data_IF_564287598396
#
_entry.id   IF_564287598396
#
_cell.length_a   1.000
_cell.length_b   1.000
_cell.length_c   1.000
_cell.angle_alpha   90.00
_cell.angle_beta   90.00
_cell.angle_gamma   90.00
#
_symmetry.space_group_name_H-M   'P 1'
#
loop_
_entity.id
_entity.type
_entity.pdbx_description
1 polymer ?
#
# COMPACT_ATOMS: atom_id res chain seq x y z
N UNK A 1 6.59 -10.69 -3.08
CA UNK A 1 5.54 -9.39 -2.73
C UNK A 1 6.30 -8.89 -4.00
N UNK A 2 5.89 -8.26 -5.00
CA UNK A 2 6.80 -7.75 -6.06
C UNK A 2 6.99 -6.60 -5.80
N UNK A 3 8.13 -5.68 -6.27
CA UNK A 3 8.67 -4.46 -5.91
C UNK A 3 9.15 -3.90 -6.91
N UNK A 4 8.44 -3.21 -8.08
CA UNK A 4 8.70 -2.30 -9.14
C UNK A 4 10.29 -1.51 -8.56
N UNK A 5 10.90 -1.03 -9.35
CA UNK A 5 12.39 -0.07 -8.35
C UNK A 5 12.77 0.40 -9.82
N UNK A 6 12.87 1.95 -9.39
CA UNK A 6 13.55 2.57 -10.48
C UNK A 6 15.01 2.90 -9.88
N UNK A 7 16.12 2.37 -10.19
CA UNK A 7 17.24 2.87 -9.72
C UNK A 7 17.45 3.85 -10.00
N UNK A 8 18.63 4.86 -8.64
CA UNK A 8 19.17 5.88 -8.70
C UNK A 8 19.96 6.35 -10.06
N UNK A 9 19.86 7.64 -10.30
CA UNK A 9 20.51 7.81 -11.66
C UNK A 9 21.48 8.97 -11.18
N UNK A 10 21.92 9.12 -9.92
CA UNK A 10 22.55 9.80 -9.18
C UNK A 10 23.74 9.41 -7.97
N UNK A 11 24.97 9.88 -7.92
CA UNK A 11 25.77 8.90 -6.94
C UNK A 11 24.66 8.73 -5.92
N UNK A 12 25.52 7.32 -5.28
CA UNK A 12 24.91 7.08 -3.69
C UNK A 12 25.57 6.66 -2.95
N UNK A 13 25.03 6.66 -1.31
CA UNK A 13 24.23 6.62 -1.01
C UNK A 13 23.01 7.58 -1.84
N UNK A 14 21.78 6.70 -2.04
CA UNK A 14 20.94 7.21 -2.75
C UNK A 14 19.79 7.87 -1.76
N UNK A 15 19.06 9.03 -2.06
CA UNK A 15 17.35 9.18 -1.15
C UNK A 15 16.51 8.08 -2.21
N UNK A 16 15.51 7.65 -1.44
CA UNK A 16 14.77 6.91 -1.26
C UNK A 16 13.27 7.36 -1.67
N UNK A 17 12.29 7.52 -2.46
CA UNK A 17 11.31 7.42 -2.02
C UNK A 17 10.03 5.87 -2.60
N UNK A 18 9.89 5.66 -1.39
CA UNK A 18 8.73 4.32 -1.47
C UNK A 18 7.37 4.66 -1.70
N UNK A 19 6.40 3.94 -2.89
CA UNK A 19 5.53 4.53 -3.29
C UNK A 19 4.57 2.90 -3.02
N UNK A 20 3.11 3.52 -2.67
CA UNK A 20 1.87 2.94 -2.76
C UNK A 20 0.72 3.35 -4.00
N UNK A 21 0.27 2.06 -4.29
CA UNK A 21 -0.86 2.26 -5.40
C UNK A 21 -1.81 2.06 -4.94
N UNK A 22 -3.10 2.81 -5.51
CA UNK A 22 -4.43 2.53 -5.42
C UNK A 22 -5.06 1.00 -5.21
N UNK A 23 -6.04 1.31 -4.78
CA UNK A 23 -7.12 -0.02 -4.70
C UNK A 23 -7.20 -0.93 -5.68
N UNK A 24 -6.94 -2.19 -5.79
CA UNK A 24 -6.28 -3.16 -6.80
C UNK A 24 -5.91 -2.62 -7.90
N UNK A 25 -4.96 -1.52 -8.22
CA UNK A 25 -3.83 -1.21 -8.90
C UNK A 25 -2.74 -2.28 -8.40
N UNK A 26 -1.49 -1.69 -9.00
CA UNK A 26 -0.14 -2.04 -9.06
C UNK A 26 1.10 -0.80 -8.88
N UNK A 27 2.23 -1.41 -8.46
CA UNK A 27 3.21 0.06 -7.96
C UNK A 27 3.77 -0.14 -9.49
N UNK A 28 3.38 -0.22 -10.60
CA UNK A 28 3.94 0.07 -12.15
C UNK A 28 3.17 1.28 -12.78
N UNK A 29 1.30 1.19 -12.04
CA UNK A 29 0.37 1.96 -12.43
C UNK A 29 1.32 3.63 -11.78
N UNK A 30 1.81 3.74 -11.25
CA UNK A 30 2.55 4.87 -10.21
C UNK A 30 3.83 5.25 -11.34
N UNK A 31 4.20 4.57 -12.24
CA UNK A 31 5.21 5.11 -13.35
C UNK A 31 5.18 6.40 -13.64
N UNK A 32 3.85 7.27 -13.72
CA UNK A 32 3.93 8.61 -13.78
C UNK A 32 4.65 9.79 -12.75
N UNK A 33 4.26 9.26 -11.44
CA UNK A 33 4.99 9.62 -10.13
C UNK A 33 6.38 9.15 -10.13
N UNK A 34 6.75 7.84 -10.11
CA UNK A 34 8.18 7.42 -10.32
C UNK A 34 9.23 7.92 -10.97
N UNK A 35 8.64 8.30 -12.43
CA UNK A 35 9.91 8.28 -13.71
C UNK A 35 10.10 9.97 -13.01
N UNK A 36 9.14 11.25 -13.04
CA UNK A 36 10.12 12.43 -12.61
C UNK A 36 10.52 12.47 -10.97
N UNK A 37 10.37 11.41 -10.09
CA UNK A 37 11.39 11.19 -8.41
C UNK A 37 12.34 10.84 -9.19
N UNK A 38 12.79 9.83 -10.08
CA UNK A 38 13.54 9.03 -10.59
C UNK A 38 14.84 10.07 -11.12
N UNK A 39 13.91 10.92 -11.84
CA UNK A 39 15.06 12.19 -13.32
C UNK A 39 15.46 12.65 -11.78
N UNK A 40 14.92 13.47 -10.80
CA UNK A 40 14.94 14.21 -10.00
C UNK A 40 16.39 13.81 -9.14
N UNK A 41 16.60 12.06 -9.76
CA UNK A 41 18.20 11.82 -8.62
C UNK A 41 17.64 10.83 -7.21
N UNK A 42 16.12 10.49 -7.06
CA UNK A 42 15.86 9.23 -6.24
C UNK A 42 16.10 8.10 -6.66
N UNK A 43 16.34 7.16 -5.95
CA UNK A 43 15.58 5.68 -6.36
C UNK A 43 14.36 5.86 -5.21
N UNK A 44 13.26 5.13 -6.34
CA UNK A 44 11.90 5.20 -5.93
C UNK A 44 12.04 3.56 -6.47
N UNK A 45 11.09 3.40 -5.30
CA UNK A 45 10.61 1.95 -4.91
C UNK A 45 8.81 1.76 -4.78
N UNK A 46 8.34 0.66 -5.58
CA UNK A 46 6.57 0.35 -5.25
C UNK A 46 6.63 -0.83 -4.50
N UNK A 47 5.64 -1.31 -4.13
CA UNK A 47 5.03 -2.67 -3.78
C UNK A 47 3.50 -2.60 -4.12
N UNK A 48 3.44 -4.03 -4.59
CA UNK A 48 2.40 -4.87 -5.26
C UNK A 48 1.82 -5.30 -3.77
N UNK A 49 0.64 -4.75 -2.90
CA UNK A 49 -0.03 -5.05 -1.89
C UNK A 49 -0.48 -6.54 -1.99
N UNK A 50 -0.20 -7.81 -1.23
CA UNK A 50 -0.47 -8.77 -1.09
C UNK A 50 -1.93 -8.48 -1.02
N UNK A 51 -3.00 -9.69 -2.18
CA UNK A 51 -4.79 -9.21 -2.36
C UNK A 51 -5.26 -8.09 -2.28
N UNK A 52 -4.36 -7.24 -3.18
CA UNK A 52 -4.93 -6.10 -3.79
C UNK A 52 -4.27 -5.46 -4.67
N UNK A 53 -3.73 -6.00 -5.30
CA UNK A 53 -2.69 -6.08 -6.49
C UNK A 53 -3.29 -6.66 -7.72
N UNK A 54 -3.35 -6.58 -8.83
CA UNK A 54 -3.66 -6.82 -10.21
C UNK A 54 -2.74 -8.13 -10.86
N UNK A 55 -1.77 -8.22 -10.42
CA UNK A 55 -0.67 -9.04 -10.08
C UNK A 55 -0.53 -10.04 -9.18
N UNK A 56 -1.54 -9.86 -8.46
CA UNK A 56 -1.33 -11.35 -7.17
C UNK A 56 -3.25 -11.85 -7.48
N UNK A 57 -3.50 -12.70 -6.60
CA UNK A 57 -4.70 -13.14 -6.56
C UNK A 57 -5.20 -11.83 -5.51
N UNK A 58 -6.35 -11.69 -6.17
CA UNK A 58 -7.33 -10.34 -5.32
C UNK A 58 -8.19 -11.37 -3.78
N UNK A 59 -7.63 -10.65 -2.69
CA UNK A 59 -8.09 -11.44 -1.77
C UNK A 59 -8.87 -10.54 -0.69
N UNK A 60 -10.06 -10.57 -0.14
CA UNK A 60 -10.87 -9.90 0.69
C UNK A 60 -10.55 -8.84 1.23
N UNK A 61 -9.34 -9.43 2.41
CA UNK A 61 -8.39 -9.08 3.50
C UNK A 61 -7.74 -7.67 2.86
N UNK A 62 -6.67 -8.02 1.40
CA UNK A 62 -6.25 -6.95 0.85
C UNK A 62 -7.08 -5.94 0.61
N UNK A 63 -8.43 -5.65 0.62
CA UNK A 63 -9.44 -4.44 0.25
C UNK A 63 -9.65 -3.88 1.60
N UNK A 64 -9.89 -4.34 2.90
CA UNK A 64 -10.40 -4.39 4.26
C UNK A 64 -9.54 -4.11 5.06
N UNK A 65 -8.53 -4.86 5.16
CA UNK A 65 -7.45 -4.80 6.13
C UNK A 65 -5.99 -3.56 6.03
N UNK A 66 -6.41 -2.51 5.83
CA UNK A 66 -5.97 -1.40 5.56
C UNK A 66 -4.61 -1.17 6.13
N UNK A 67 -4.48 -1.51 7.36
CA UNK A 67 -3.43 -1.45 8.45
C UNK A 67 -2.28 -2.30 8.19
N UNK A 68 -2.35 -3.61 7.47
CA UNK A 68 -1.45 -4.09 6.93
C UNK A 68 -0.54 -3.47 5.35
N UNK A 69 -0.82 -2.47 4.92
CA UNK A 69 -0.10 -2.01 3.48
C UNK A 69 1.04 -0.74 4.47
N UNK A 70 0.62 -0.20 5.77
CA UNK A 70 1.77 0.43 6.36
C UNK A 70 2.76 -0.76 6.54
N UNK A 71 2.47 -1.84 6.81
CA UNK A 71 3.54 -2.89 6.88
C UNK A 71 4.32 -3.19 6.25
N UNK A 72 4.07 -3.56 4.93
CA UNK A 72 4.16 -3.80 3.50
C UNK A 72 5.45 -2.72 2.75
N UNK A 73 5.05 -1.36 3.15
CA UNK A 73 5.75 -0.26 2.76
C UNK A 73 7.20 -0.35 3.85
N UNK A 74 6.81 -1.10 5.32
CA UNK A 74 8.04 -1.30 6.50
C UNK A 74 8.56 -2.18 6.00
N UNK A 75 8.06 -3.66 5.04
CA UNK A 75 9.12 -4.65 4.84
C UNK A 75 9.48 -4.17 3.09
N UNK A 76 8.73 -3.30 2.46
CA UNK A 76 10.28 -2.70 1.39
C UNK A 76 11.26 -2.24 1.51
N UNK A 77 11.51 -1.54 3.13
CA UNK A 77 12.97 -0.84 3.00
C UNK A 77 14.11 -2.02 3.43
N UNK A 78 13.67 -3.42 3.75
CA UNK A 78 14.35 -4.14 4.04
C UNK A 78 15.10 -4.58 3.11
N UNK A 79 14.85 -5.20 1.44
CA UNK A 79 15.46 -5.28 0.49
C UNK A 79 16.20 -4.18 -0.29
N UNK A 80 15.71 -3.33 0.24
CA UNK A 80 16.20 -1.96 -0.39
C UNK A 80 17.71 -1.79 -0.04
N UNK A 81 17.72 -1.39 1.61
CA UNK A 81 18.82 -1.63 2.65
C UNK A 81 20.38 -2.76 2.12
N UNK A 82 19.40 -4.16 1.80
CA UNK A 82 20.45 -5.25 1.61
C UNK A 82 21.13 -5.16 0.03
N UNK A 83 20.18 -4.75 -0.85
CA UNK A 83 20.94 -4.74 -2.19
C UNK A 83 20.71 -3.52 -2.79
N UNK A 84 20.56 -2.55 -2.57
CA UNK A 84 20.30 -0.87 -2.64
C UNK A 84 21.36 -0.22 -1.86
N UNK A 85 21.90 0.31 -2.50
CA UNK A 85 23.23 1.50 -1.78
C UNK A 85 22.08 2.90 -1.77
N UNK A 86 21.39 3.14 -0.15
CA UNK A 86 20.44 4.09 -0.09
C UNK A 86 20.99 4.65 1.02
N UNK A 87 20.47 6.53 1.45
CA UNK A 87 20.65 6.85 2.50
C UNK A 87 19.37 6.84 3.14
N UNK A 88 19.75 6.22 4.27
CA UNK A 88 18.74 5.58 5.57
C UNK A 88 18.09 7.08 6.10
N UNK A 89 18.97 8.11 6.02
CA UNK A 89 18.30 9.31 6.97
C UNK A 89 17.74 10.23 5.50
N UNK A 90 17.21 9.71 4.33
CA UNK A 90 16.71 10.32 3.33
C UNK A 90 15.62 9.66 2.61
N UNK A 91 14.85 8.86 3.26
CA UNK A 91 13.01 8.05 3.14
C UNK A 91 12.41 8.85 3.57
N UNK A 92 11.79 9.04 1.70
CA UNK A 92 9.66 9.81 2.01
C UNK A 92 9.09 8.45 1.30
N UNK A 93 7.93 8.86 1.10
CA UNK A 93 7.33 8.16 0.83
C UNK A 93 5.79 8.72 0.23
N UNK A 94 4.90 8.46 -0.78
CA UNK A 94 4.06 9.05 -1.58
C UNK A 94 2.77 7.69 -2.02
N UNK A 95 1.82 8.04 -2.49
CA UNK A 95 0.39 7.11 -2.78
C UNK A 95 -0.56 7.87 -2.97
N UNK A 96 -1.57 7.28 -4.14
CA UNK A 96 -2.63 7.31 -4.47
C UNK A 96 -3.47 6.92 -4.20
N UNK A 97 -4.76 7.54 -4.12
CA UNK A 97 -5.75 7.04 -3.63
C UNK A 97 -5.78 5.82 -2.46
N UNK A 98 -5.88 5.30 -2.33
CA UNK A 98 -5.55 4.05 -0.74
C UNK A 98 -4.32 3.72 -0.69
N UNK A 99 -3.54 4.52 -1.61
CA UNK A 99 -1.92 4.75 -1.07
C UNK A 99 -1.41 5.93 -0.44
N UNK A 100 -2.52 6.74 -0.14
CA UNK A 100 -2.71 8.05 0.05
C UNK A 100 -2.95 7.91 1.83
N UNK A 101 -3.97 6.88 2.16
CA UNK A 101 -4.01 6.28 2.89
C UNK A 101 -3.07 5.99 3.37
N UNK A 102 -2.21 4.67 3.28
CA UNK A 102 -0.88 4.16 3.26
C UNK A 102 -0.25 4.67 3.80
N UNK A 103 0.12 5.98 3.14
CA UNK A 103 1.11 7.07 3.65
C UNK A 103 1.15 7.86 5.03
N UNK A 104 -0.24 8.00 5.38
CA UNK A 104 -0.70 8.68 6.21
C UNK A 104 -0.83 7.78 7.60
N UNK A 105 -0.80 6.28 7.48
CA UNK A 105 -0.92 5.05 8.09
C UNK A 105 0.67 4.52 8.73
N UNK A 106 1.67 5.50 7.94
CA UNK A 106 3.10 5.13 8.30
C UNK A 106 3.66 6.54 9.21
N UNK A 107 2.81 7.48 8.97
CA UNK A 107 2.71 8.52 10.03
C UNK A 107 1.71 8.23 10.97
N UNK A 108 1.46 7.14 11.33
CA UNK A 108 0.67 7.06 13.01
C UNK A 108 -0.96 7.04 12.31
N UNK A 109 -1.32 7.80 10.87
CA UNK A 109 -2.69 7.90 11.34
C UNK A 109 -3.14 6.63 11.21
N UNK A 110 -4.92 6.56 11.72
CA UNK A 110 -5.26 5.48 12.46
C UNK A 110 -6.92 5.61 11.46
N UNK A 111 -7.51 4.34 11.35
CA UNK A 111 -8.75 4.40 10.97
C UNK A 111 -9.31 4.13 12.08
N UNK A 112 -10.30 5.00 12.59
CA UNK A 112 -11.73 4.50 13.74
C UNK A 112 -12.34 3.56 13.70
N UNK A 113 -11.91 2.17 14.66
CA UNK A 113 -12.07 0.57 14.47
C UNK A 113 -13.91 1.16 14.58
N UNK A 114 -14.87 1.67 15.54
CA UNK A 114 -16.39 1.77 15.44
C UNK A 114 -16.44 2.13 13.88
N UNK A 115 -15.99 2.89 13.08
CA UNK A 115 -16.42 3.01 11.89
C UNK A 115 -16.67 2.06 10.86
N UNK A 116 -15.31 1.33 11.13
CA UNK A 116 -15.29 0.48 10.29
C UNK A 116 -15.97 -0.96 11.00
N UNK A 117 -16.12 -1.53 12.22
CA UNK A 117 -17.24 -2.29 12.95
C UNK A 117 -18.80 -1.80 12.28
N UNK A 118 -19.16 -0.51 12.06
CA UNK A 118 -20.36 -0.52 11.81
C UNK A 118 -20.35 -0.40 10.31
N UNK A 119 -19.33 -0.31 9.50
CA UNK A 119 -19.49 -0.63 7.69
C UNK A 119 -19.49 -2.25 7.91
N UNK A 120 -18.98 -2.77 8.63
CA UNK A 120 -18.82 -4.65 8.41
C UNK A 120 -20.22 -5.07 8.68
N UNK A 121 -20.72 -4.45 10.28
CA UNK A 121 -22.34 -5.37 10.72
C UNK A 121 -23.60 -4.30 9.35
N UNK A 122 -22.49 -3.69 8.34
CA UNK A 122 -24.10 -2.85 7.82
C UNK A 122 -24.73 -1.80 8.12
N UNK A 123 -24.10 -1.14 9.39
CA UNK A 123 -25.14 -0.58 10.06
C UNK A 123 -24.55 1.08 9.10
N UNK A 124 -23.66 1.13 8.67
CA UNK A 124 -23.57 1.84 7.84
C UNK A 124 -23.19 1.73 6.13
N UNK A 125 -23.11 2.20 4.83
CA UNK A 125 -22.94 1.77 3.49
C UNK A 125 -21.44 1.81 3.74
N UNK A 126 -20.89 0.72 3.04
CA UNK A 126 -19.47 0.74 2.55
C UNK A 126 -19.49 1.34 1.42
N UNK A 127 -18.08 1.69 1.20
CA UNK A 127 -17.58 1.88 -0.28
C UNK A 127 -18.20 1.22 -1.55
N UNK A 128 -18.49 1.78 -2.54
CA UNK A 128 -18.34 0.88 -3.28
C UNK A 128 -16.95 0.47 -4.06
N UNK A 129 -16.15 -0.37 -4.06
CA UNK A 129 -15.01 -1.49 -4.23
C UNK A 129 -15.23 -2.05 -5.85
N UNK A 130 -15.06 -1.10 -6.64
CA UNK A 130 -15.45 -2.03 -8.26
C UNK A 130 -14.42 -3.47 -8.50
N UNK A 131 -13.04 -3.18 -7.78
CA UNK A 131 -12.26 -4.35 -8.50
C UNK A 131 -12.84 -5.51 -6.89
N UNK A 132 -13.38 -5.17 -5.99
CA UNK A 132 -13.71 -6.37 -5.41
C UNK A 132 -15.08 -6.03 -4.83
N UNK A 133 -16.74 -6.20 -5.88
CA UNK A 133 -17.61 -5.42 -5.97
C UNK A 133 -18.65 -6.80 -4.34
N UNK A 134 -18.50 -7.70 -4.00
CA UNK A 134 -18.65 -8.44 -3.22
C UNK A 134 -18.03 -8.54 -1.62
N UNK A 135 -17.26 -7.16 -1.62
CA UNK A 135 -16.89 -7.17 -0.56
C UNK A 135 -16.78 -7.35 1.06
N UNK A 136 -17.92 -6.93 1.30
CA UNK A 136 -18.46 -6.98 3.13
C UNK A 136 -19.10 -8.44 2.92
N UNK A 137 -20.02 -8.50 1.56
CA UNK A 137 -20.34 -10.47 1.66
C UNK A 137 -18.92 -11.44 2.15
N UNK A 138 -18.55 -11.71 0.96
CA UNK A 138 -17.19 -12.41 0.97
C UNK A 138 -16.65 -12.34 2.71
N UNK A 139 -16.46 -11.09 3.34
CA UNK A 139 -15.47 -11.08 4.95
C UNK A 139 -16.64 -11.51 5.56
N UNK A 140 -18.07 -11.43 5.53
CA UNK A 140 -19.04 -12.31 6.27
C UNK A 140 -18.95 -13.55 6.32
N UNK A 141 -18.96 -14.07 5.23
CA UNK A 141 -18.96 -15.81 5.11
C UNK A 141 -17.27 -15.98 5.68
N UNK A 142 -16.18 -15.21 5.42
CA UNK A 142 -14.85 -16.02 5.45
C UNK A 142 -14.81 -15.45 7.18
N UNK A 143 -14.98 -14.62 7.76
CA UNK A 143 -14.55 -14.19 9.51
C UNK A 143 -15.94 -13.77 10.29
N UNK A 144 -15.85 -14.69 11.40
CA UNK A 144 -17.16 -13.64 12.35
C UNK A 144 -16.93 -12.68 12.94
N UNK A 145 -17.29 -11.77 13.55
CA UNK A 145 -17.62 -10.84 14.10
C UNK A 145 -17.02 -10.71 14.91
N UNK A 146 -16.34 -11.56 15.64
CA UNK A 146 -15.05 -11.93 17.08
C UNK A 146 -13.82 -11.15 15.85
N UNK A 147 -13.60 -11.72 14.64
CA UNK A 147 -12.45 -11.77 14.11
C UNK A 147 -11.85 -10.29 13.40
N UNK A 148 -13.15 -9.54 13.45
CA UNK A 148 -13.25 -8.50 12.55
C UNK A 148 -13.45 -7.31 13.53
N UNK A 149 -13.39 -7.44 14.54
CA UNK A 149 -13.35 -6.24 16.26
C UNK A 149 -12.18 -5.85 16.77
#
# INVERSE_FOLDING_TARGET
>A
MRTPIWPSRRPTPAPVVVLSHGTGGAGEDLDWLAKPLNDAGFLVASVDHPGNSYNDEYLPEGFAFAWERARDITLLIDPLVAEQNIDLSRIGAAGFSFGGYTVSALLGGRIDAHVMEAMFHGQIPAPDVPEFPDLIKTLRTKYSDADIG
#
